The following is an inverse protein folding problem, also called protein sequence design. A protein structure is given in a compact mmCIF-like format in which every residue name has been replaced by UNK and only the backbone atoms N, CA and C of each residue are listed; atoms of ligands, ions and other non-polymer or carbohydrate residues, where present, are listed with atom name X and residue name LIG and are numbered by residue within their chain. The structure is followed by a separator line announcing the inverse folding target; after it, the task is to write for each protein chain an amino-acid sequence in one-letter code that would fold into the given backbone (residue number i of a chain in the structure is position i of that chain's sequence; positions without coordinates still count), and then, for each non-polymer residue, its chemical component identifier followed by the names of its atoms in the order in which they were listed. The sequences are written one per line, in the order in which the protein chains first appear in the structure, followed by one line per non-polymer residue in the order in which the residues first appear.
data_IF_825253249879
#
_entry.id   IF_825253249879
#
_cell.length_a   1.000
_cell.length_b   1.000
_cell.length_c   1.000
_cell.angle_alpha   90.00
_cell.angle_beta   90.00
_cell.angle_gamma   90.00
#
_symmetry.space_group_name_H-M   'P 1'
#
loop_
_entity.id
_entity.type
_entity.pdbx_description
1 polymer ?
#
# COMPACT_ATOMS: atom_id res chain seq x y z
N UNK A 1 -33.18 42.63 6.63
CA UNK A 1 -33.02 43.91 6.33
C UNK A 1 -31.23 44.28 6.41
N UNK A 2 -30.97 44.32 8.22
CA UNK A 2 -29.67 45.00 8.26
C UNK A 2 -28.85 43.10 7.80
N UNK A 3 -29.69 42.23 8.21
CA UNK A 3 -28.82 40.96 8.01
C UNK A 3 -28.34 40.76 6.64
N UNK A 4 -28.98 41.27 5.71
CA UNK A 4 -29.24 41.15 4.17
C UNK A 4 -28.09 41.82 3.61
N UNK A 5 -28.17 43.25 4.61
CA UNK A 5 -26.91 44.30 4.16
C UNK A 5 -25.65 43.72 4.47
N UNK A 6 -25.56 43.04 5.61
CA UNK A 6 -24.51 42.19 6.23
C UNK A 6 -23.87 41.04 5.55
N UNK A 7 -24.61 40.42 5.12
CA UNK A 7 -24.49 39.27 4.10
C UNK A 7 -23.68 39.66 2.87
N UNK A 8 -24.98 40.90 2.20
CA UNK A 8 -24.81 41.64 0.32
C UNK A 8 -22.91 42.04 0.87
N UNK A 9 -22.74 43.08 1.82
CA UNK A 9 -21.54 43.79 2.17
C UNK A 9 -20.01 42.64 2.42
N UNK A 10 -20.11 41.36 3.14
CA UNK A 10 -19.96 40.26 3.19
C UNK A 10 -19.14 39.44 1.87
N UNK A 11 -20.37 39.37 1.43
CA UNK A 11 -20.31 38.68 -0.25
C UNK A 11 -19.73 39.46 -1.34
N UNK A 12 -19.50 41.10 -1.15
CA UNK A 12 -18.66 41.77 -1.72
C UNK A 12 -17.75 41.92 -1.10
N UNK A 13 -17.27 41.82 -0.02
CA UNK A 13 -16.07 42.23 0.38
C UNK A 13 -15.34 40.87 0.00
N UNK A 14 -16.07 39.65 0.02
CA UNK A 14 -15.30 38.53 -0.08
C UNK A 14 -14.59 38.12 -1.55
N UNK A 15 -15.38 38.82 -2.45
CA UNK A 15 -15.27 38.83 -4.26
C UNK A 15 -14.20 39.78 -3.99
N UNK A 16 -14.04 41.48 -3.70
CA UNK A 16 -12.75 42.09 -3.73
C UNK A 16 -11.84 41.88 -2.52
N UNK A 17 -11.89 41.02 -1.41
CA UNK A 17 -11.02 40.83 -0.63
C UNK A 17 -9.92 39.47 -1.37
N UNK A 18 -10.44 39.01 -2.02
CA UNK A 18 -10.39 38.52 -3.22
C UNK A 18 -8.33 38.95 -3.78
N UNK A 19 -9.12 40.04 -4.14
CA UNK A 19 -7.98 40.77 -4.49
C UNK A 19 -6.60 40.97 -3.43
N UNK A 20 -5.96 40.70 -3.70
CA UNK A 20 -4.09 40.95 -2.82
C UNK A 20 -3.84 42.76 -2.44
N UNK A 21 -4.63 43.11 -3.72
CA UNK A 21 -4.40 44.77 -3.87
C UNK A 21 -5.18 45.24 -2.63
N UNK A 22 -6.53 45.08 -2.71
CA UNK A 22 -7.67 44.91 -1.37
C UNK A 22 -7.43 44.85 0.30
N UNK A 23 -6.90 43.82 0.09
CA UNK A 23 -6.32 43.37 1.59
C UNK A 23 -5.24 43.68 2.18
N UNK A 24 -3.98 44.04 0.89
CA UNK A 24 -3.13 44.82 1.50
C UNK A 24 -3.04 46.04 1.78
N UNK A 25 -3.85 46.79 0.99
CA UNK A 25 -4.24 48.03 1.07
C UNK A 25 -4.98 48.72 2.65
N UNK A 26 -5.98 47.86 3.00
CA UNK A 26 -6.56 47.78 4.31
C UNK A 26 -5.76 47.76 4.89
N UNK A 27 -5.04 46.45 5.73
CA UNK A 27 -3.76 46.30 6.20
C UNK A 27 -2.63 47.32 6.29
N UNK A 28 -2.55 47.79 5.39
CA UNK A 28 -1.70 49.09 5.58
C UNK A 28 -2.04 49.94 5.95
N UNK A 29 -3.26 50.72 5.29
CA UNK A 29 -4.42 51.74 6.05
C UNK A 29 -4.98 51.53 7.50
N UNK A 30 -4.47 50.94 7.91
CA UNK A 30 -4.71 50.04 9.26
C UNK A 30 -2.91 50.53 10.29
N UNK A 31 -2.24 50.34 9.29
CA UNK A 31 -0.84 50.78 10.18
C UNK A 31 -0.52 51.84 10.33
N UNK A 32 -1.07 52.91 9.19
CA UNK A 32 -0.49 54.10 8.91
C UNK A 32 -1.67 55.33 10.08
N UNK A 33 -3.17 54.36 10.09
CA UNK A 33 -3.92 55.25 10.50
C UNK A 33 -3.91 54.70 12.55
N UNK A 34 -2.98 54.19 12.38
CA UNK A 34 -3.18 52.90 13.95
C UNK A 34 -3.67 54.21 15.05
N UNK A 35 -3.14 55.38 15.03
CA UNK A 35 -3.79 56.72 15.90
C UNK A 35 -5.40 56.52 16.18
N UNK A 36 -6.14 56.58 14.91
CA UNK A 36 -7.13 56.48 14.64
C UNK A 36 -8.10 55.51 14.97
N UNK A 37 -7.56 54.05 14.92
CA UNK A 37 -8.11 52.74 15.14
C UNK A 37 -7.88 53.02 16.86
N UNK A 38 -7.04 53.41 17.60
CA UNK A 38 -6.98 53.24 19.06
C UNK A 38 -7.77 54.30 19.42
N UNK A 39 -7.87 55.32 19.05
CA UNK A 39 -9.31 56.23 19.29
C UNK A 39 -10.15 56.03 18.69
N UNK A 40 -11.08 54.98 18.12
CA UNK A 40 -12.32 54.77 17.91
C UNK A 40 -12.63 53.89 19.06
N UNK A 41 -11.52 52.65 19.12
CA UNK A 41 -11.79 51.48 20.43
C UNK A 41 -11.42 52.27 21.64
N UNK A 42 -11.32 53.31 21.90
CA UNK A 42 -10.96 53.89 23.20
C UNK A 42 -12.22 54.03 23.72
N UNK A 43 -12.75 53.99 25.12
CA UNK A 43 -14.02 54.25 26.12
C UNK A 43 -14.52 55.52 26.27
N UNK A 44 -13.65 56.72 25.45
CA UNK A 44 -13.97 58.05 25.71
C UNK A 44 -14.85 58.13 25.11
N UNK A 45 -16.05 59.50 25.33
CA UNK A 45 -17.04 59.80 24.89
C UNK A 45 -17.05 60.28 23.49
N UNK A 46 -18.26 60.50 22.52
CA UNK A 46 -18.22 60.64 21.21
C UNK A 46 -17.63 62.01 21.01
N UNK A 47 -17.91 63.20 21.86
CA UNK A 47 -17.38 64.96 21.71
C UNK A 47 -15.99 64.74 21.81
N UNK A 48 -15.47 64.03 22.86
CA UNK A 48 -14.11 64.19 23.15
C UNK A 48 -13.14 63.26 21.72
N UNK A 49 -13.63 62.32 21.64
CA UNK A 49 -13.31 61.73 20.16
C UNK A 49 -13.00 62.69 18.79
N UNK A 50 -13.81 63.62 18.39
CA UNK A 50 -14.15 64.30 17.68
C UNK A 50 -12.75 65.18 17.48
N UNK A 51 -12.87 66.10 19.03
CA UNK A 51 -11.87 66.76 19.20
C UNK A 51 -10.48 66.31 19.03
N UNK A 52 -10.46 64.80 19.86
CA UNK A 52 -8.68 64.48 19.59
C UNK A 52 -8.46 64.01 17.98
N UNK A 53 -9.55 63.86 17.12
CA UNK A 53 -9.32 63.48 15.72
C UNK A 53 -8.48 64.63 15.32
N UNK A 54 -9.51 66.32 15.57
CA UNK A 54 -8.38 67.58 15.08
C UNK A 54 -7.26 67.51 15.26
N UNK A 55 -6.98 67.11 16.44
CA UNK A 55 -5.69 67.46 17.31
C UNK A 55 -4.58 66.29 16.43
N UNK A 56 -5.36 65.38 16.37
CA UNK A 56 -4.21 64.02 15.81
C UNK A 56 -3.94 64.67 14.01
N UNK A 57 -5.15 65.28 13.38
CA UNK A 57 -4.70 65.49 11.93
C UNK A 57 -4.82 67.13 12.06
N UNK A 58 -3.53 67.75 12.35
CA UNK A 58 -3.71 69.38 12.87
C UNK A 58 -3.46 69.92 10.82
N UNK A 59 -3.12 69.45 10.20
CA UNK A 59 -3.16 69.76 8.69
C UNK A 59 -3.97 68.91 7.75
N UNK A 60 -4.50 69.17 7.02
CA UNK A 60 -5.06 68.70 5.80
C UNK A 60 -3.81 67.61 5.26
N UNK A 61 -3.27 68.41 4.81
CA UNK A 61 -1.55 67.46 4.16
C UNK A 61 -0.89 66.32 4.74
N UNK A 62 -1.67 66.39 5.65
CA UNK A 62 -1.30 64.99 6.78
C UNK A 62 -2.49 64.26 6.35
N UNK A 63 -3.99 64.28 6.59
CA UNK A 63 -4.79 63.44 5.87
C UNK A 63 -4.69 62.58 4.90
N UNK A 64 -4.24 63.44 3.81
CA UNK A 64 -3.92 62.93 2.46
C UNK A 64 -2.88 61.82 2.62
N UNK A 65 -1.69 62.71 3.14
CA UNK A 65 -0.71 61.81 2.91
C UNK A 65 -0.80 60.38 3.61
N UNK A 66 -1.50 60.50 5.12
CA UNK A 66 -1.55 59.05 6.36
C UNK A 66 -2.71 58.52 5.60
N UNK A 67 -3.67 59.08 5.26
CA UNK A 67 -5.00 58.45 4.81
C UNK A 67 -5.00 58.05 3.66
N UNK A 68 -4.61 58.28 2.79
CA UNK A 68 -4.61 57.44 1.23
C UNK A 68 -3.09 56.89 0.39
N UNK A 69 -2.27 58.43 0.76
CA UNK A 69 -0.89 58.02 -0.03
C UNK A 69 -0.23 56.88 0.40
N UNK A 70 0.63 57.29 1.49
CA UNK A 70 1.40 56.18 2.72
C UNK A 70 0.85 55.05 2.15
N UNK A 71 -0.57 54.56 3.27
CA UNK A 71 -1.07 53.57 2.52
C UNK A 71 -1.16 52.38 1.64
N UNK A 72 -1.47 53.86 0.09
CA UNK A 72 -1.35 53.21 -0.91
C UNK A 72 -0.29 52.42 -1.64
N UNK A 73 0.83 53.75 -1.58
CA UNK A 73 1.91 53.59 -1.71
C UNK A 73 3.16 51.96 -1.09
N UNK A 74 2.92 51.81 0.33
CA UNK A 74 3.26 50.98 1.00
C UNK A 74 2.44 49.23 0.76
N UNK A 75 1.36 49.34 0.34
CA UNK A 75 0.31 48.28 -0.44
C UNK A 75 1.08 47.80 -1.45
N UNK A 76 1.26 48.81 -2.43
CA UNK A 76 1.99 49.06 -3.44
C UNK A 76 3.45 47.62 -3.33
N UNK A 77 4.40 48.96 -2.72
CA UNK A 77 5.40 48.46 -2.48
C UNK A 77 5.32 46.68 -1.53
N UNK A 78 4.46 46.40 -0.49
CA UNK A 78 4.52 44.86 -0.69
C UNK A 78 3.65 44.24 -1.31
N UNK A 79 2.80 44.25 -2.37
CA UNK A 79 2.53 43.32 -2.94
C UNK A 79 3.69 43.23 -3.71
N UNK A 80 4.83 44.35 -4.67
CA UNK A 80 5.29 43.97 -5.80
C UNK A 80 6.72 43.37 -5.10
N UNK A 81 6.84 44.07 -3.63
CA UNK A 81 8.59 43.41 -2.85
C UNK A 81 8.00 41.88 -2.31
N UNK A 82 6.90 41.50 -1.71
CA UNK A 82 6.41 40.33 -1.02
C UNK A 82 6.13 39.28 -2.22
N UNK A 83 5.99 39.63 -3.62
CA UNK A 83 6.41 38.61 -4.74
C UNK A 83 7.20 37.76 -4.85
N UNK A 84 8.48 38.15 -5.01
CA UNK A 84 9.76 38.33 -5.03
C UNK A 84 10.69 36.81 -3.82
N UNK A 85 10.22 37.68 -2.51
CA UNK A 85 10.38 36.39 -1.78
C UNK A 85 9.87 35.26 -1.74
N UNK A 86 8.21 35.48 -1.98
CA UNK A 86 7.05 34.59 -2.04
C UNK A 86 7.91 33.54 -3.26
N UNK A 87 8.48 33.58 -4.27
CA UNK A 87 8.54 33.06 -5.30
C UNK A 87 9.84 32.20 -4.77
N UNK A 88 10.67 33.09 -4.62
CA UNK A 88 12.00 32.19 -3.99
C UNK A 88 11.74 31.10 -3.02
N UNK A 89 10.93 31.45 -2.21
CA UNK A 89 10.58 30.26 -0.80
C UNK A 89 10.20 29.28 -1.58
N UNK A 90 8.87 29.49 -2.66
CA UNK A 90 8.41 28.46 -3.33
C UNK A 90 9.36 27.68 -3.83
N UNK A 91 10.21 28.22 -4.83
CA UNK A 91 11.43 27.88 -5.77
C UNK A 91 11.69 26.69 -4.57
N UNK A 92 12.42 27.45 -3.49
CA UNK A 92 13.17 26.62 -2.57
C UNK A 92 12.63 25.30 -1.73
N UNK A 93 11.39 25.51 -1.73
CA UNK A 93 10.39 24.48 -1.11
C UNK A 93 10.26 23.58 -2.09
N UNK A 94 9.79 23.36 -3.42
CA UNK A 94 9.56 22.80 -4.94
C UNK A 94 11.10 21.80 -4.27
N UNK A 95 12.22 22.77 -4.83
CA UNK A 95 13.80 22.07 -5.17
C UNK A 95 13.74 20.77 -3.49
N UNK A 96 13.39 21.14 -2.68
CA UNK A 96 13.92 20.78 -1.47
C UNK A 96 12.20 19.71 -1.31
N UNK A 97 11.49 19.38 -1.67
CA UNK A 97 10.46 18.42 -2.10
C UNK A 97 10.78 17.69 -2.88
N UNK A 98 11.27 17.96 -4.05
CA UNK A 98 11.99 16.99 -5.02
C UNK A 98 12.92 15.98 -4.37
N UNK A 99 13.91 16.90 -3.73
CA UNK A 99 15.01 15.87 -2.70
C UNK A 99 14.51 15.14 -1.82
N UNK A 100 13.73 15.46 -0.91
CA UNK A 100 12.66 14.38 -0.17
C UNK A 100 12.01 13.40 -0.66
N UNK A 101 11.63 13.44 -1.97
CA UNK A 101 11.09 12.63 -2.99
C UNK A 101 11.81 11.50 -3.29
N UNK A 102 13.22 12.09 -3.74
CA UNK A 102 14.48 10.77 -4.45
C UNK A 102 14.88 10.50 -3.26
N UNK A 103 15.23 10.81 -1.85
CA UNK A 103 15.27 10.18 -1.20
C UNK A 103 14.60 9.62 -0.63
N UNK A 104 13.48 9.57 -0.34
CA UNK A 104 12.34 8.52 -0.14
C UNK A 104 11.96 7.47 -1.35
N UNK A 105 12.08 7.90 -2.27
CA UNK A 105 12.54 7.19 -3.44
C UNK A 105 13.30 5.73 -3.15
N UNK A 106 14.63 6.58 -2.68
CA UNK A 106 16.22 5.77 -2.64
C UNK A 106 15.54 4.82 -1.47
N UNK A 107 15.32 5.41 -0.26
CA UNK A 107 15.24 4.70 0.59
C UNK A 107 14.23 3.94 0.98
N UNK A 108 13.13 3.57 -0.13
CA UNK A 108 11.56 2.84 -0.17
C UNK A 108 11.84 1.58 -0.99
N UNK A 109 13.28 1.48 -1.64
CA UNK A 109 13.60 0.67 -2.59
C UNK A 109 12.44 -0.13 -3.71
N UNK A 110 11.35 0.58 -3.83
CA UNK A 110 10.27 0.13 -3.93
C UNK A 110 10.09 1.25 -5.38
N UNK A 111 10.45 1.18 -6.30
CA UNK A 111 9.81 2.04 -7.44
C UNK A 111 8.73 1.96 -8.01
N UNK A 112 7.71 3.30 -8.05
CA UNK A 112 6.37 3.13 -8.49
C UNK A 112 7.11 3.10 -10.18
N UNK A 113 7.07 2.16 -10.73
CA UNK A 113 7.25 1.96 -12.12
C UNK A 113 6.82 3.26 -13.15
N UNK A 114 7.46 3.81 -13.54
CA UNK A 114 6.79 4.46 -14.83
C UNK A 114 6.05 3.85 -15.13
N UNK A 115 5.04 4.24 -16.62
CA UNK A 115 4.08 4.17 -17.06
C UNK A 115 5.49 2.97 -18.77
N UNK A 116 6.31 3.69 -18.53
CA UNK A 116 7.37 2.90 -19.66
C UNK A 116 7.48 2.11 -19.10
N UNK A 117 8.34 2.07 -17.58
CA UNK A 117 8.85 1.26 -17.03
C UNK A 117 8.15 -0.20 -16.70
N UNK A 118 7.06 0.16 -16.42
CA UNK A 118 5.30 -1.22 -16.75
C UNK A 118 5.04 -1.69 -18.17
N UNK A 119 5.45 -0.94 -18.85
CA UNK A 119 5.18 -1.49 -20.41
C UNK A 119 6.02 -2.59 -20.61
N UNK A 120 7.54 -1.97 -20.55
CA UNK A 120 8.64 -2.84 -20.53
C UNK A 120 8.75 -4.33 -19.73
N UNK A 121 7.98 -3.69 -18.33
CA UNK A 121 8.01 -5.36 -17.81
C UNK A 121 7.25 -6.24 -18.38
N UNK A 122 6.00 -5.60 -18.81
CA UNK A 122 4.82 -6.55 -18.99
C UNK A 122 5.69 -6.71 -20.28
N UNK A 123 5.97 -6.61 -21.24
CA UNK A 123 6.68 -6.58 -22.40
C UNK A 123 7.58 -8.34 -22.63
N UNK A 124 8.33 -7.99 -21.52
CA UNK A 124 9.26 -9.13 -20.82
C UNK A 124 8.78 -9.97 -20.13
N UNK A 125 7.17 -9.80 -19.17
CA UNK A 125 7.02 -10.79 -19.16
C UNK A 125 6.04 -11.90 -20.56
N UNK A 126 5.47 -11.37 -21.28
CA UNK A 126 4.72 -11.60 -22.24
C UNK A 126 6.39 -12.65 -23.32
N UNK A 127 6.99 -12.57 -23.50
CA UNK A 127 8.37 -13.23 -23.88
C UNK A 127 8.91 -14.09 -23.47
N UNK A 128 8.61 -13.57 -21.92
CA UNK A 128 9.39 -14.96 -21.20
C UNK A 128 8.10 -15.77 -21.16
N UNK A 129 6.99 -15.90 -20.87
CA UNK A 129 5.63 -16.84 -21.09
C UNK A 129 5.94 -17.24 -22.37
N UNK A 130 5.79 -16.54 -23.49
CA UNK A 130 5.73 -17.36 -25.17
C UNK A 130 7.49 -18.58 -24.82
N UNK A 131 8.47 -18.22 -24.59
CA UNK A 131 9.40 -19.29 -23.93
C UNK A 131 9.26 -20.07 -23.45
N UNK A 132 8.69 -19.81 -21.95
CA UNK A 132 7.72 -21.33 -21.66
C UNK A 132 7.04 -22.09 -22.93
N UNK A 133 6.38 -21.55 -22.98
CA UNK A 133 5.31 -22.43 -24.11
C UNK A 133 6.22 -23.23 -24.91
N UNK A 134 6.84 -22.40 -25.89
CA UNK A 134 7.98 -23.33 -26.35
C UNK A 134 8.58 -24.13 -25.76
N UNK A 135 9.16 -23.93 -24.84
CA UNK A 135 10.06 -25.32 -23.99
C UNK A 135 9.19 -26.12 -23.56
N UNK A 136 7.66 -26.06 -22.95
CA UNK A 136 6.52 -27.09 -22.88
C UNK A 136 6.63 -27.94 -23.90
N UNK A 137 5.90 -27.10 -25.22
CA UNK A 137 5.89 -27.90 -26.61
C UNK A 137 6.92 -28.51 -26.74
N UNK A 138 8.20 -28.55 -26.66
CA UNK A 138 10.40 -29.63 -27.02
C UNK A 138 9.58 -30.48 -25.76
N UNK A 139 9.42 -30.76 -24.66
CA UNK A 139 9.21 -31.51 -23.34
C UNK A 139 8.19 -32.71 -24.34
N UNK A 140 7.04 -32.04 -24.05
CA UNK A 140 5.78 -32.82 -24.99
C UNK A 140 6.05 -33.06 -26.07
N UNK A 141 6.52 -33.10 -26.96
CA UNK A 141 7.11 -33.92 -28.11
C UNK A 141 8.04 -34.74 -27.75
N UNK A 142 9.02 -34.37 -26.82
CA UNK A 142 10.15 -35.12 -26.51
C UNK A 142 9.74 -36.56 -25.60
N UNK A 143 8.58 -36.18 -24.90
CA UNK A 143 7.82 -37.12 -24.17
C UNK A 143 7.03 -38.00 -25.58
N UNK A 144 6.23 -37.90 -25.98
CA UNK A 144 5.46 -38.69 -27.19
C UNK A 144 6.76 -39.22 -27.48
N UNK A 145 7.88 -38.92 -28.17
CA UNK A 145 9.12 -39.72 -28.42
C UNK A 145 9.20 -40.74 -28.31
N UNK A 146 9.43 -40.60 -26.58
CA UNK A 146 9.86 -41.67 -25.97
C UNK A 146 8.90 -42.65 -25.09
N UNK A 147 7.25 -42.35 -24.83
CA UNK A 147 6.57 -42.96 -24.90
C UNK A 147 6.01 -44.37 -26.18
N UNK A 148 6.49 -43.19 -28.11
CA UNK A 148 6.57 -44.65 -28.35
C UNK A 148 7.60 -45.27 -28.63
N UNK A 149 8.52 -45.22 -28.24
CA UNK A 149 9.68 -46.04 -28.17
C UNK A 149 9.54 -47.28 -26.58
N UNK A 150 9.09 -46.77 -25.74
CA UNK A 150 8.14 -47.79 -24.88
C UNK A 150 7.56 -48.49 -25.25
N UNK A 151 6.96 -48.20 -25.79
CA UNK A 151 5.40 -49.25 -26.50
C UNK A 151 6.08 -50.01 -27.40
N UNK A 152 7.32 -49.78 -28.29
CA UNK A 152 7.72 -50.30 -29.19
C UNK A 152 8.36 -51.54 -28.53
N UNK A 153 9.37 -51.52 -27.58
CA UNK A 153 10.26 -52.36 -26.86
C UNK A 153 9.20 -52.78 -25.93
N UNK A 154 8.22 -52.46 -25.00
CA UNK A 154 7.15 -53.49 -24.42
C UNK A 154 6.81 -54.85 -25.45
N UNK A 155 6.28 -53.79 -27.01
CA UNK A 155 5.92 -55.16 -27.54
C UNK A 155 6.82 -56.09 -28.03
N UNK A 156 8.32 -55.67 -28.46
CA UNK A 156 9.50 -56.59 -28.70
C UNK A 156 9.37 -57.49 -27.84
N UNK A 157 9.46 -56.77 -26.30
CA UNK A 157 9.38 -57.75 -25.04
C UNK A 157 8.49 -58.67 -24.84
N UNK A 158 7.26 -58.24 -25.28
CA UNK A 158 5.82 -59.45 -25.31
C UNK A 158 5.80 -60.46 -26.42
N UNK A 159 6.05 -60.15 -27.53
CA UNK A 159 6.74 -60.83 -28.53
C UNK A 159 7.72 -62.04 -28.63
N UNK A 160 8.93 -61.19 -27.82
CA UNK A 160 9.79 -62.57 -27.31
C UNK A 160 9.34 -63.69 -26.07
N UNK A 161 8.91 -62.87 -25.35
CA UNK A 161 8.12 -63.81 -23.95
C UNK A 161 7.48 -65.36 -24.70
N UNK A 162 6.24 -64.34 -26.15
CA UNK A 162 5.46 -64.97 -26.47
C UNK A 162 6.22 -66.46 -27.05
N UNK A 163 7.76 -66.20 -27.85
CA UNK A 163 8.07 -67.25 -28.68
C UNK A 163 9.19 -68.23 -27.11
N UNK A 164 9.20 -67.56 -26.48
CA UNK A 164 10.02 -68.24 -25.60
C UNK A 164 8.82 -69.18 -24.74
N UNK A 165 7.78 -68.81 -24.45
CA UNK A 165 6.89 -69.98 -23.70
C UNK A 165 6.19 -70.88 -24.74
N UNK A 166 6.47 -70.54 -26.32
CA UNK A 166 6.01 -71.81 -27.16
C UNK A 166 7.24 -73.12 -26.85
N UNK A 167 8.26 -73.12 -26.04
CA UNK A 167 9.41 -73.88 -26.36
C UNK A 167 9.70 -74.56 -25.33
N UNK A 168 8.75 -74.27 -23.75
CA UNK A 168 9.20 -75.55 -22.80
C UNK A 168 7.90 -75.22 -22.04
N UNK A 169 6.94 -76.36 -21.17
CA UNK A 169 5.60 -76.62 -20.55
C UNK A 169 5.87 -75.89 -19.42
N UNK A 170 4.75 -75.34 -18.84
CA UNK A 170 4.45 -74.97 -17.98
C UNK A 170 5.08 -75.39 -15.88
N UNK A 171 4.87 -74.25 -15.29
CA UNK A 171 4.56 -73.86 -13.78
C UNK A 171 4.83 -72.79 -13.63
N UNK A 172 3.98 -72.03 -13.42
CA UNK A 172 2.89 -71.54 -12.03
C UNK A 172 3.76 -70.17 -11.06
N UNK A 173 2.40 -69.89 -10.59
CA UNK A 173 2.35 -68.61 -10.07
C UNK A 173 2.79 -67.45 -9.95
N UNK A 174 1.84 -66.55 -9.59
CA UNK A 174 1.08 -65.68 -8.56
C UNK A 174 1.65 -64.81 -7.89
N UNK A 175 1.71 -63.80 -7.95
CA UNK A 175 1.68 -62.27 -7.14
C UNK A 175 0.82 -61.49 -7.93
N UNK A 176 -0.49 -60.78 -7.64
CA UNK A 176 -1.25 -59.97 -7.53
C UNK A 176 -0.73 -58.28 -6.82
N UNK A 177 0.25 -58.10 -6.78
CA UNK A 177 0.46 -56.51 -6.27
C UNK A 177 -0.07 -55.42 -6.19
N UNK A 178 -0.78 -55.28 -5.20
CA UNK A 178 -2.28 -54.20 -5.51
C UNK A 178 -1.39 -53.27 -5.15
N UNK A 179 -1.39 -52.47 -6.10
CA UNK A 179 -0.40 -51.05 -6.04
C UNK A 179 -1.08 -49.86 -5.39
N UNK A 180 -1.36 -49.84 -3.32
CA UNK A 180 -2.03 -48.31 -3.69
C UNK A 180 -0.88 -47.39 -3.36
N UNK A 181 -1.25 -46.48 -4.32
CA UNK A 181 -0.44 -45.30 -4.49
C UNK A 181 -1.25 -44.16 -3.26
N UNK A 182 -0.57 -44.49 -2.64
CA UNK A 182 -0.83 -43.09 -1.01
C UNK A 182 0.17 -42.52 -1.70
N UNK A 183 -0.56 -41.17 -2.01
CA UNK A 183 0.04 -39.96 -2.35
C UNK A 183 0.25 -39.27 -1.25
N UNK A 184 1.53 -39.86 -0.38
CA UNK A 184 2.39 -39.03 0.55
C UNK A 184 2.37 -37.13 -0.09
N UNK A 185 1.86 -36.40 0.89
CA UNK A 185 2.22 -34.74 0.36
C UNK A 185 3.27 -34.25 0.80
N UNK A 186 4.03 -34.43 -0.41
CA UNK A 186 5.29 -33.71 -0.33
C UNK A 186 5.20 -32.12 0.15
N UNK A 187 5.70 -32.05 1.42
CA UNK A 187 5.44 -31.32 2.32
C UNK A 187 6.75 -30.71 2.27
N UNK A 188 6.94 -29.39 1.77
CA UNK A 188 8.50 -28.91 1.68
C UNK A 188 9.79 -28.27 3.03
N UNK A 189 8.49 -28.52 4.13
CA UNK A 189 9.43 -28.26 5.43
C UNK A 189 9.45 -29.42 6.03
N UNK A 190 10.43 -29.79 6.54
CA UNK A 190 10.65 -31.20 7.61
C UNK A 190 9.51 -31.47 8.28
N UNK A 191 9.18 -32.66 8.18
CA UNK A 191 8.15 -33.24 9.19
C UNK A 191 8.73 -32.76 10.33
N UNK A 192 10.03 -33.04 10.86
CA UNK A 192 10.74 -32.54 12.06
C UNK A 192 10.35 -30.76 12.48
N UNK A 193 10.56 -29.96 11.83
CA UNK A 193 9.52 -29.08 11.70
C UNK A 193 8.45 -28.01 11.99
N UNK A 194 7.71 -28.97 11.50
CA UNK A 194 5.93 -29.48 11.80
C UNK A 194 6.03 -29.41 13.22
N UNK A 195 6.37 -31.36 13.56
CA UNK A 195 6.61 -31.32 15.03
C UNK A 195 7.06 -30.46 15.90
N UNK A 196 8.05 -29.45 15.75
CA UNK A 196 8.78 -28.41 16.56
C UNK A 196 7.44 -27.31 16.75
N UNK A 197 7.27 -26.56 15.33
CA UNK A 197 6.06 -25.85 15.53
C UNK A 197 5.18 -26.27 16.52
N UNK A 198 4.22 -27.57 16.40
CA UNK A 198 2.85 -28.18 17.33
C UNK A 198 3.70 -27.99 18.91
N UNK A 199 4.90 -28.39 19.14
CA UNK A 199 5.64 -28.52 20.48
C UNK A 199 5.55 -26.85 21.69
N UNK A 200 5.31 -25.62 20.69
CA UNK A 200 5.49 -24.51 20.75
C UNK A 200 3.89 -24.10 21.92
N UNK A 201 4.38 -23.57 22.85
CA UNK A 201 2.88 -23.41 23.64
C UNK A 201 2.36 -21.75 22.77
N UNK A 202 0.65 -21.87 23.17
CA UNK A 202 0.16 -20.94 22.94
C UNK A 202 0.40 -19.59 23.15
N UNK A 203 -0.01 -18.70 22.59
CA UNK A 203 0.42 -17.35 23.25
C UNK A 203 -0.52 -16.38 22.37
N UNK A 204 -0.93 -15.97 23.40
CA UNK A 204 -2.36 -14.79 22.56
C UNK A 204 -1.24 -13.42 21.83
N UNK A 205 -0.37 -13.20 22.19
CA UNK A 205 0.78 -12.39 21.59
C UNK A 205 1.75 -13.10 21.19
N UNK A 206 1.99 -13.29 19.95
CA UNK A 206 2.89 -14.21 19.38
C UNK A 206 3.73 -13.16 18.55
N UNK A 207 5.35 -13.61 19.61
CA UNK A 207 6.28 -12.57 19.51
C UNK A 207 7.54 -12.92 18.73
N UNK A 208 7.63 -15.09 18.38
CA UNK A 208 8.15 -15.50 17.41
C UNK A 208 8.18 -15.70 16.24
N UNK A 209 8.64 -16.52 15.59
CA UNK A 209 7.96 -17.12 13.94
C UNK A 209 7.29 -18.30 14.41
N UNK A 210 7.64 -19.23 15.27
CA UNK A 210 7.07 -20.56 15.53
C UNK A 210 5.75 -20.00 16.04
N UNK A 211 5.43 -19.01 16.96
CA UNK A 211 3.93 -18.64 18.15
C UNK A 211 3.15 -18.26 16.46
N UNK A 212 3.63 -17.20 15.59
CA UNK A 212 3.12 -16.83 14.73
C UNK A 212 2.42 -17.84 13.67
N UNK A 213 3.28 -18.77 12.96
CA UNK A 213 2.84 -19.89 12.84
C UNK A 213 1.92 -20.76 13.37
N UNK A 214 2.00 -20.89 14.51
CA UNK A 214 0.89 -21.86 15.13
C UNK A 214 -0.12 -21.09 15.67
N UNK A 215 -0.35 -19.82 15.60
CA UNK A 215 -1.65 -19.50 15.73
C UNK A 215 -2.43 -19.24 14.81
N UNK A 216 -1.68 -18.91 13.19
CA UNK A 216 -2.62 -19.05 12.01
C UNK A 216 -2.88 -20.61 11.52
N UNK A 217 -2.14 -21.61 12.06
CA UNK A 217 -2.71 -22.74 12.22
C UNK A 217 -3.65 -23.57 12.89
N UNK A 218 -3.57 -22.85 13.77
CA UNK A 218 -5.18 -22.98 14.62
C UNK A 218 -6.58 -21.97 14.21
N UNK A 219 -5.78 -21.36 14.20
CA UNK A 219 -7.06 -20.43 13.53
C UNK A 219 -8.00 -21.12 12.18
N UNK A 220 -7.07 -21.60 11.30
CA UNK A 220 -7.65 -22.50 10.40
C UNK A 220 -7.92 -23.90 10.78
N UNK A 221 -7.48 -24.44 11.85
CA UNK A 221 -8.14 -25.67 12.18
C UNK A 221 -9.61 -25.71 12.98
N UNK A 222 -9.46 -24.96 14.00
CA UNK A 222 -10.74 -24.41 14.73
C UNK A 222 -11.66 -24.20 13.76
N UNK A 223 -11.42 -23.46 12.70
CA UNK A 223 -12.59 -23.32 11.65
C UNK A 223 -13.23 -24.66 10.69
N UNK A 224 -14.14 -24.99 10.41
CA UNK A 224 -14.92 -26.01 9.49
C UNK A 224 -14.48 -25.45 8.26
N UNK A 225 -14.74 -24.12 7.50
CA UNK A 225 -14.88 -23.37 6.37
C UNK A 225 -13.66 -22.77 5.73
N UNK A 226 -13.37 -22.78 4.92
CA UNK A 226 -11.96 -22.10 4.37
C UNK A 226 -12.08 -20.37 5.03
N UNK A 227 -11.21 -19.66 4.98
CA UNK A 227 -10.83 -18.41 5.20
C UNK A 227 -10.02 -17.90 4.38
N UNK A 228 -10.71 -16.39 4.74
CA UNK A 228 -10.07 -15.55 3.99
C UNK A 228 -8.76 -14.69 4.62
N UNK A 229 -7.99 -14.37 3.72
CA UNK A 229 -6.74 -13.61 5.11
C UNK A 229 -7.31 -12.57 5.75
N UNK A 230 -8.39 -11.93 5.19
CA UNK A 230 -8.60 -10.89 6.12
C UNK A 230 -9.08 -11.49 7.47
N UNK A 231 -9.95 -12.54 7.54
CA UNK A 231 -10.42 -13.23 8.75
C UNK A 231 -9.13 -13.77 9.23
N UNK A 232 -8.41 -14.53 9.09
CA UNK A 232 -6.61 -15.16 9.75
C UNK A 232 -6.61 -13.90 10.22
N UNK A 233 -6.28 -12.93 9.89
CA UNK A 233 -5.85 -10.97 10.08
C UNK A 233 -6.59 -10.65 11.17
N UNK A 234 -7.60 -10.83 11.41
CA UNK A 234 -8.43 -10.69 12.29
C UNK A 234 -8.32 -10.84 13.91
N UNK A 235 -7.46 -12.45 13.78
CA UNK A 235 -6.42 -13.42 14.90
C UNK A 235 -5.62 -12.35 15.14
N UNK A 236 -5.38 -11.54 14.48
CA UNK A 236 -3.65 -10.58 15.21
C UNK A 236 -4.07 -9.04 15.58
N UNK A 237 -3.74 -8.47 16.71
CA UNK A 237 -3.74 -7.21 16.95
C UNK A 237 -2.97 -6.65 15.94
N UNK A 238 -3.72 -5.22 15.57
CA UNK A 238 -2.46 -4.13 15.32
C UNK A 238 -1.25 -4.07 13.97
N UNK A 239 0.06 -3.84 14.85
CA UNK A 239 0.88 -4.23 13.92
C UNK A 239 1.29 -5.07 13.52
N UNK A 240 0.71 -6.62 14.07
CA UNK A 240 1.60 -7.97 13.92
C UNK A 240 0.84 -8.61 13.00
N UNK A 241 -0.59 -7.59 12.26
CA UNK A 241 -0.88 -8.20 10.73
C UNK A 241 0.19 -8.60 9.58
N UNK A 242 0.92 -7.56 9.25
CA UNK A 242 2.34 -7.63 8.65
C UNK A 242 2.81 -8.76 8.35
N UNK A 243 3.20 -9.07 10.05
CA UNK A 243 4.54 -10.60 9.92
C UNK A 243 3.39 -11.66 9.87
N UNK A 244 2.24 -11.81 10.42
CA UNK A 244 1.24 -12.48 10.09
C UNK A 244 0.99 -12.94 8.64
N UNK A 245 0.63 -12.37 7.88
CA UNK A 245 0.93 -12.33 6.21
C UNK A 245 1.90 -13.01 5.59
N UNK A 246 3.53 -12.40 6.19
CA UNK A 246 4.36 -13.35 5.82
C UNK A 246 4.78 -14.50 6.22
N UNK A 247 4.27 -14.69 7.33
CA UNK A 247 4.34 -16.22 7.81
C UNK A 247 2.75 -17.71 6.97
N UNK A 248 1.97 -16.57 6.82
CA UNK A 248 1.03 -17.22 6.12
C UNK A 248 1.52 -17.69 4.69
N UNK A 249 2.06 -16.94 3.82
CA UNK A 249 2.60 -17.28 2.46
C UNK A 249 3.92 -17.99 2.34
N UNK A 250 4.70 -17.79 3.85
CA UNK A 250 5.66 -19.41 4.06
C UNK A 250 4.71 -20.13 4.09
N UNK A 251 3.93 -20.56 5.06
CA UNK A 251 3.28 -21.95 5.07
C UNK A 251 2.48 -22.39 3.72
N UNK A 252 1.87 -21.18 2.73
CA UNK A 252 1.59 -21.79 1.44
C UNK A 252 2.27 -22.03 0.45
N UNK A 253 4.00 -21.78 0.70
CA UNK A 253 5.21 -21.88 0.02
C UNK A 253 5.71 -23.20 0.17
N UNK A 254 5.05 -23.09 1.59
CA UNK A 254 5.93 -24.87 2.33
C UNK A 254 4.81 -25.64 1.76
N UNK A 255 3.90 -26.18 1.12
CA UNK A 255 2.56 -26.58 1.21
C UNK A 255 1.76 -26.96 2.23
N UNK A 256 2.19 -26.67 3.57
CA UNK A 256 1.35 -26.75 4.64
C UNK A 256 0.04 -25.76 4.43
N UNK A 257 -0.26 -24.86 3.98
CA UNK A 257 -1.72 -24.25 4.24
C UNK A 257 -1.79 -24.36 2.31
N UNK A 258 -2.66 -24.84 1.75
CA UNK A 258 -3.68 -24.66 0.30
C UNK A 258 -4.26 -23.32 0.53
N UNK A 259 -3.78 -22.61 -0.50
CA UNK A 259 -4.26 -21.51 -1.05
C UNK A 259 -4.90 -21.67 -2.75
N UNK A 260 -6.28 -21.01 -2.09
CA UNK A 260 -7.07 -21.32 -3.56
C UNK A 260 -8.33 -20.23 -3.72
N UNK A 261 -8.43 -19.60 -4.53
CA UNK A 261 -9.46 -18.92 -5.35
C UNK A 261 -9.46 -17.41 -4.25
N UNK A 262 -8.52 -17.19 -2.97
CA UNK A 262 -8.15 -16.25 -2.42
C UNK A 262 -8.79 -16.62 -1.01
N UNK A 263 -8.77 -18.52 -1.23
CA UNK A 263 -9.18 -18.68 0.45
C UNK A 263 -8.08 -19.59 0.97
N UNK A 264 -7.68 -20.04 2.22
CA UNK A 264 -7.19 -20.81 3.25
C UNK A 264 -7.52 -22.02 3.50
N UNK A 265 -7.35 -23.01 3.70
CA UNK A 265 -7.20 -24.34 3.63
C UNK A 265 -6.19 -25.38 4.38
N UNK A 266 -6.50 -26.27 5.55
CA UNK A 266 -5.42 -26.68 6.01
C UNK A 266 -6.04 -28.76 5.15
N UNK A 267 -4.88 -29.31 5.01
CA UNK A 267 -4.63 -30.67 4.85
C UNK A 267 -5.22 -31.43 5.91
N UNK A 268 -6.27 -31.94 6.20
CA UNK A 268 -6.91 -32.95 7.08
C UNK A 268 -5.85 -33.65 8.12
N UNK A 269 -4.65 -34.13 7.97
CA UNK A 269 -3.57 -34.70 8.15
C UNK A 269 -3.06 -33.72 9.29
N UNK A 270 -2.94 -32.13 8.97
CA UNK A 270 -1.98 -30.94 9.64
C UNK A 270 -3.30 -30.40 10.83
N UNK A 271 -4.14 -30.44 10.15
CA UNK A 271 -5.56 -30.04 10.66
C UNK A 271 -5.51 -30.99 11.78
N UNK A 272 -5.51 -31.95 11.47
CA UNK A 272 -5.90 -33.11 12.92
C UNK A 272 -4.59 -33.04 13.98
N UNK A 273 -3.55 -32.57 13.47
CA UNK A 273 -2.34 -32.35 14.33
C UNK A 273 -2.31 -31.01 14.87
N UNK A 274 -2.63 -29.79 14.47
CA UNK A 274 -3.28 -28.63 15.14
C UNK A 274 -4.25 -28.22 16.06
N UNK A 275 -5.44 -29.61 16.34
CA UNK A 275 -6.47 -29.62 17.05
C UNK A 275 -5.38 -30.57 18.38
N UNK A 276 -4.88 -31.28 17.97
CA UNK A 276 -4.27 -31.91 19.04
C UNK A 276 -3.42 -31.17 20.10
N UNK A 277 -2.75 -30.44 19.98
CA UNK A 277 -2.34 -29.27 20.86
C UNK A 277 -3.29 -27.52 21.12
N UNK A 278 -4.07 -27.71 20.90
CA UNK A 278 -5.32 -26.35 21.02
C UNK A 278 -5.69 -27.52 22.86
#
# INVERSE_FOLDING_TARGET
MLADAMTSIKAYLYERAASPLLGSLIVSWCAWNYKFLLLWVSGMKFPEKLRYVHVLYSSDYEIYLQGVLFPLLTSMVYLFLFTYPAEWVYRFSLGRQMVLNNLRNEKQENELLTVEQSKAVRNQLADTEKQFDEQIERKDRAIEVRDREIERLTSEIESLKVEKNTSKPKQQKEEGVTLKAELEPNFGMSEEKLKELIRTPYSHQPKTENEFMLVILQALASTPNKLTMRQIMDHFTGENGGKAKLYLDELVHNGIVKHSSGYYDLPHTVRKMALENS
#
